data_IF_373575638076
#
_entry.id   IF_373575638076
#
_cell.length_a   1.000
_cell.length_b   1.000
_cell.length_c   1.000
_cell.angle_alpha   90.00
_cell.angle_beta   90.00
_cell.angle_gamma   90.00
#
_symmetry.space_group_name_H-M   'P 1'
#
loop_
_entity.id
_entity.type
_entity.pdbx_description
1 polymer ?
#
# COMPACT_ATOMS: atom_id res chain seq x y z
N UNK A 1 11.84 -1.99 9.96
CA UNK A 1 11.19 -1.62 9.31
C UNK A 1 11.34 0.15 8.94
N UNK A 2 10.98 0.78 10.02
CA UNK A 2 11.70 2.73 10.56
C UNK A 2 13.13 2.91 9.70
N UNK A 3 13.97 2.02 10.10
CA UNK A 3 15.60 2.12 9.94
C UNK A 3 15.69 1.72 8.29
N UNK A 4 14.87 1.15 7.36
CA UNK A 4 15.17 1.02 5.89
C UNK A 4 14.93 2.39 4.95
N UNK A 5 13.31 2.68 6.10
CA UNK A 5 12.76 4.02 5.09
C UNK A 5 13.70 5.18 5.54
N UNK A 6 14.05 5.68 5.89
CA UNK A 6 15.00 6.65 6.45
C UNK A 6 16.19 6.58 5.59
N UNK A 7 16.84 5.26 5.03
CA UNK A 7 18.00 5.71 4.13
C UNK A 7 18.03 6.14 2.77
N UNK A 8 16.66 6.22 1.77
CA UNK A 8 16.88 6.22 0.18
C UNK A 8 15.40 7.57 0.34
N UNK A 9 14.99 8.47 -0.32
CA UNK A 9 13.88 9.10 -1.01
C UNK A 9 12.27 8.52 -0.19
N UNK A 10 11.54 10.22 -0.22
CA UNK A 10 10.50 10.05 0.45
C UNK A 10 9.56 8.55 -0.05
N UNK A 11 9.35 8.63 -1.28
CA UNK A 11 9.11 7.25 -1.72
C UNK A 11 8.96 5.95 -0.82
N UNK A 12 10.11 5.34 -0.72
CA UNK A 12 10.58 4.61 0.07
C UNK A 12 9.85 4.77 1.50
N UNK A 13 9.91 5.33 2.27
CA UNK A 13 9.00 6.03 3.20
C UNK A 13 7.52 5.39 3.27
N UNK A 14 6.70 6.06 1.83
CA UNK A 14 5.67 5.20 1.80
C UNK A 14 5.11 3.99 1.79
N UNK A 15 6.22 3.36 1.18
CA UNK A 15 6.30 1.97 1.15
C UNK A 15 6.76 1.03 2.22
N UNK A 16 7.36 1.68 3.40
CA UNK A 16 7.67 1.29 4.81
C UNK A 16 6.38 1.22 5.34
N UNK A 17 5.77 2.79 5.30
CA UNK A 17 4.75 2.52 6.22
C UNK A 17 3.66 1.66 5.62
N UNK A 18 3.40 0.99 4.02
CA UNK A 18 2.46 0.37 3.92
C UNK A 18 2.71 -1.27 4.25
N UNK A 19 4.27 -1.43 4.62
CA UNK A 19 4.45 -2.81 5.07
C UNK A 19 4.25 -2.97 6.86
N UNK A 20 4.39 -1.04 7.35
CA UNK A 20 4.10 -1.44 8.60
C UNK A 20 2.03 -1.31 8.91
N UNK A 21 1.19 -0.72 8.23
CA UNK A 21 0.26 -0.78 8.03
C UNK A 21 -0.31 -2.24 8.08
N UNK A 22 0.34 -3.35 7.14
CA UNK A 22 -0.03 -4.45 7.06
C UNK A 22 0.18 -5.32 7.95
N UNK A 23 1.40 -4.89 9.21
CA UNK A 23 1.79 -5.90 10.08
C UNK A 23 0.98 -5.29 11.30
N UNK A 24 0.38 -4.26 11.34
CA UNK A 24 -0.91 -4.00 12.02
C UNK A 24 -2.13 -4.51 12.28
N UNK A 25 -2.29 -4.91 10.83
CA UNK A 25 -3.73 -5.13 10.67
C UNK A 25 -3.50 -6.40 10.78
N UNK A 26 -2.73 -7.22 10.82
CA UNK A 26 -2.37 -9.10 11.10
C UNK A 26 -2.31 -8.71 12.74
N UNK A 27 -1.82 -7.97 13.20
CA UNK A 27 -1.66 -8.00 14.84
C UNK A 27 -3.31 -7.81 15.52
N UNK A 28 -4.28 -6.74 14.50
CA UNK A 28 -5.56 -6.25 15.26
C UNK A 28 -6.14 -7.71 14.82
N UNK A 29 -6.12 -8.32 14.07
CA UNK A 29 -6.91 -9.67 13.55
C UNK A 29 -6.35 -10.69 14.67
N UNK A 30 -5.07 -11.13 14.89
CA UNK A 30 -4.65 -12.05 16.12
C UNK A 30 -5.15 -11.17 17.27
N UNK A 31 -5.46 -9.82 17.51
CA UNK A 31 -6.08 -9.96 18.70
C UNK A 31 -7.19 -10.09 19.13
N UNK A 32 -7.93 -10.96 17.93
CA UNK A 32 -9.52 -10.32 17.95
C UNK A 32 -10.35 -9.54 17.80
N UNK A 33 -9.74 -7.95 17.20
CA UNK A 33 -11.14 -6.84 17.07
C UNK A 33 -11.74 -7.03 16.03
N UNK A 34 -11.20 -8.13 15.16
CA UNK A 34 -12.52 -8.75 14.10
C UNK A 34 -13.84 -9.93 14.45
N UNK A 35 -13.67 -10.47 15.51
CA UNK A 35 -14.15 -11.67 16.03
C UNK A 35 -15.41 -10.90 16.17
N UNK A 36 -16.11 -10.01 16.36
CA UNK A 36 -17.36 -9.76 15.98
C UNK A 36 -17.45 -8.67 14.43
N UNK A 37 -17.13 -9.03 13.71
CA UNK A 37 -16.68 -8.04 12.41
C UNK A 37 -16.18 -8.62 11.45
N UNK A 38 -16.32 -10.15 11.27
CA UNK A 38 -16.06 -10.63 10.25
C UNK A 38 -16.30 -10.35 8.51
N UNK A 39 -16.75 -9.62 8.22
CA UNK A 39 -17.15 -8.77 7.27
C UNK A 39 -15.85 -7.29 6.96
N UNK A 40 -15.59 -6.46 7.97
CA UNK A 40 -14.98 -5.82 8.10
C UNK A 40 -13.62 -6.41 8.18
N UNK A 41 -12.40 -7.82 8.37
CA UNK A 41 -11.96 -8.35 8.44
C UNK A 41 -11.52 -8.77 6.66
N UNK A 42 -12.77 -9.26 6.43
CA UNK A 42 -12.44 -9.73 4.80
C UNK A 42 -12.40 -8.90 3.69
N UNK A 43 -13.41 -7.41 3.84
CA UNK A 43 -13.01 -5.96 3.24
C UNK A 43 -11.53 -5.70 3.64
N UNK A 44 -10.93 -5.56 4.56
CA UNK A 44 -9.77 -4.80 4.54
C UNK A 44 -8.63 -5.80 4.30
N UNK A 45 -8.50 -7.46 4.10
CA UNK A 45 -7.71 -8.44 3.36
C UNK A 45 -8.27 -8.41 2.00
N UNK A 46 -9.06 -8.25 1.12
CA UNK A 46 -8.86 -7.44 -0.29
C UNK A 46 -8.38 -6.63 -0.35
N UNK A 47 -8.77 -5.35 0.09
CA UNK A 47 -7.86 -4.24 0.23
C UNK A 47 -6.68 -4.13 0.01
N UNK A 48 -5.97 -5.08 1.16
CA UNK A 48 -4.44 -5.32 1.51
C UNK A 48 -4.03 -6.12 0.08
N UNK A 49 -4.52 -7.31 -0.35
CA UNK A 49 -3.91 -7.61 -1.28
C UNK A 49 -4.38 -7.24 -2.86
N UNK A 50 -5.37 -5.97 -3.12
CA UNK A 50 -5.02 -4.98 -3.98
C UNK A 50 -4.14 -4.17 -3.99
N UNK A 51 -3.88 -3.47 -2.75
CA UNK A 51 -2.48 -3.02 -2.77
C UNK A 51 -1.17 -3.86 -3.07
N UNK A 52 -1.10 -4.94 -2.75
CA UNK A 52 -0.11 -5.71 -2.93
C UNK A 52 0.15 -6.17 -3.93
N UNK A 53 -0.63 -6.21 -4.66
CA UNK A 53 -1.16 -6.99 -6.10
C UNK A 53 -0.20 -5.59 -7.34
N UNK A 54 -1.07 -3.99 -6.97
CA UNK A 54 -0.61 -3.08 -7.59
C UNK A 54 1.07 -2.78 -6.89
N UNK A 55 1.86 -2.96 -5.81
CA UNK A 55 3.14 -3.05 -5.54
C UNK A 55 3.97 -4.04 -6.65
N UNK A 56 3.55 -5.12 -6.72
CA UNK A 56 4.32 -5.50 -7.64
C UNK A 56 3.96 -5.50 -8.90
N UNK A 57 3.03 -4.86 -9.56
CA UNK A 57 2.90 -4.47 -11.16
C UNK A 57 3.87 -2.84 -11.24
N UNK A 58 3.71 -1.91 -9.89
CA UNK A 58 4.90 -1.11 -10.32
C UNK A 58 6.00 -1.34 -10.24
N UNK A 59 6.45 -2.46 -9.34
CA UNK A 59 7.62 -2.67 -9.88
C UNK A 59 7.91 -3.14 -11.37
N UNK A 60 7.16 -4.16 -11.81
CA UNK A 60 7.03 -4.41 -12.98
C UNK A 60 7.21 -3.91 -14.34
N UNK A 61 6.81 -2.64 -13.78
CA UNK A 61 6.65 -1.46 -14.52
C UNK A 61 7.61 -0.16 -14.64
N UNK A 62 7.91 -0.34 -13.33
CA UNK A 62 9.39 0.86 -13.39
C UNK A 62 10.64 0.22 -13.71
N UNK A 63 10.36 -1.45 -13.87
CA UNK A 63 11.60 -1.89 -14.47
C UNK A 63 11.65 -1.40 -16.72
N UNK A 64 10.97 -0.90 -16.99
CA UNK A 64 10.61 -0.46 -18.16
C UNK A 64 10.66 0.79 -18.33
N UNK A 65 10.59 1.38 -17.50
CA UNK A 65 11.12 3.10 -17.21
C UNK A 65 12.42 3.29 -17.32
N UNK A 66 12.88 4.16 -18.19
CA UNK A 66 14.35 4.88 -17.97
C UNK A 66 14.24 6.03 -16.40
N UNK A 67 13.81 6.56 -16.51
CA UNK A 67 13.99 7.55 -15.34
C UNK A 67 12.70 7.53 -13.99
N UNK A 68 12.31 6.73 -14.07
CA UNK A 68 10.45 6.56 -12.98
C UNK A 68 11.18 5.48 -11.68
N UNK A 69 11.10 5.73 -10.62
CA UNK A 69 11.29 4.80 -9.47
C UNK A 69 9.66 4.00 -8.91
N UNK A 70 10.09 3.07 -8.73
CA UNK A 70 8.84 1.76 -8.51
C UNK A 70 7.88 2.36 -7.72
N UNK A 71 8.26 2.98 -6.51
CA UNK A 71 7.25 3.97 -5.75
C UNK A 71 6.58 4.90 -6.26
N UNK A 72 7.09 6.11 -7.40
CA UNK A 72 6.29 6.52 -8.13
C UNK A 72 5.39 6.53 -8.76
N UNK A 73 5.40 4.84 -9.49
CA UNK A 73 4.55 4.23 -10.37
C UNK A 73 3.51 3.47 -9.57
N UNK A 74 3.90 3.43 -8.53
CA UNK A 74 3.19 2.55 -7.17
C UNK A 74 1.95 3.49 -6.50
N UNK A 75 2.47 4.69 -6.43
CA UNK A 75 1.27 5.83 -5.77
C UNK A 75 0.86 6.88 -7.27
N UNK A 76 1.00 6.86 -8.46
CA UNK A 76 -0.11 6.85 -9.58
C UNK A 76 -1.05 5.37 -9.63
N UNK A 77 -0.69 4.68 -9.32
CA UNK A 77 -1.42 3.63 -9.66
C UNK A 77 -2.26 3.91 -7.91
N UNK A 78 -2.06 3.25 -7.24
CA UNK A 78 -2.85 3.89 -5.63
C UNK A 78 -3.92 4.93 -6.31
N UNK A 79 -3.53 6.26 -6.41
CA UNK A 79 -4.29 7.31 -6.67
C UNK A 79 -5.13 7.24 -8.01
N UNK A 80 -4.98 6.94 -9.36
CA UNK A 80 -5.39 6.48 -10.46
C UNK A 80 -6.99 5.56 -10.16
N UNK A 81 -6.41 4.37 -9.09
CA UNK A 81 -7.08 3.25 -8.83
C UNK A 81 -8.19 3.41 -8.13
N UNK A 82 -7.89 4.45 -6.74
CA UNK A 82 -8.40 4.32 -5.33
C UNK A 82 -9.80 3.94 -5.16
N UNK A 83 -10.76 5.19 -6.87
CA UNK A 83 -12.19 4.38 -6.05
C UNK A 83 -12.55 2.93 -7.03
N UNK A 84 -11.95 2.90 -8.10
CA UNK A 84 -11.79 1.27 -8.90
C UNK A 84 -11.87 0.49 -8.15
N UNK A 85 -10.45 0.43 -7.30
CA UNK A 85 -10.34 -0.92 -6.49
C UNK A 85 -10.73 -0.79 -4.89
N UNK A 86 -11.73 0.43 -4.90
CA UNK A 86 -12.42 0.74 -3.04
C UNK A 86 -10.97 0.84 -2.43
N UNK A 87 -9.91 1.65 -2.32
CA UNK A 87 -8.89 1.67 -1.44
C UNK A 87 -8.81 2.45 -0.66
N UNK A 88 -9.61 2.26 0.27
CA UNK A 88 -10.03 2.99 1.95
C UNK A 88 -9.27 3.70 2.51
N UNK A 89 -8.04 3.02 2.85
CA UNK A 89 -6.90 3.02 3.46
C UNK A 89 -5.59 4.28 2.88
N UNK A 90 -6.30 4.29 1.77
CA UNK A 90 -5.12 5.35 0.76
C UNK A 90 -5.43 7.34 0.93
N UNK A 91 -4.68 7.58 1.57
CA UNK A 91 -4.82 9.37 1.40
C UNK A 91 -4.31 10.09 -0.04
N UNK A 92 -5.09 10.69 -0.79
CA UNK A 92 -4.96 11.00 -2.00
C UNK A 92 -3.77 12.08 -2.25
N UNK A 93 -3.73 12.58 -1.20
CA UNK A 93 -3.07 13.78 -0.56
C UNK A 93 -1.67 14.37 -1.40
N UNK A 94 -1.02 13.12 -1.89
CA UNK A 94 0.85 13.41 -1.87
C UNK A 94 1.24 12.60 -3.45
N UNK A 95 0.28 12.11 -3.72
CA UNK A 95 1.10 12.18 -5.70
C UNK A 95 1.15 13.64 -6.32
N UNK A 96 2.38 13.81 -6.63
CA UNK A 96 2.36 14.68 -7.36
C UNK A 96 2.57 14.66 -8.89
N UNK A 97 1.06 13.61 -9.08
CA UNK A 97 0.77 13.73 -10.39
C UNK A 97 -0.51 13.40 -10.65
#
# INVERSE_FOLDING_TARGET
MATEATSTCEDRVTHALHQMNNVQLVHNAEKGEYDNNLQGLVSTGREMFRLATLEQIAREKAGTLALVDDVEVYLAFQNKLKESLELTSVDVRNAFL
#
